data_IF_901818277897
#
_entry.id   IF_901818277897
#
_cell.length_a   1.000
_cell.length_b   1.000
_cell.length_c   1.000
_cell.angle_alpha   90.00
_cell.angle_beta   90.00
_cell.angle_gamma   90.00
#
_symmetry.space_group_name_H-M   'P 1'
#
loop_
_entity.id
_entity.type
_entity.pdbx_description
1 polymer ?
#
# COMPACT_ATOMS: atom_id res chain seq x y z
N UNK A 1 -17.07 2.38 21.23
CA UNK A 1 -17.79 1.45 20.68
C UNK A 1 -16.56 0.64 20.23
N UNK A 2 -17.03 -0.95 21.11
CA UNK A 2 -15.92 -1.55 19.92
C UNK A 2 -16.79 -2.93 19.46
N UNK A 3 -15.88 -3.47 18.22
CA UNK A 3 -16.05 -3.68 17.23
C UNK A 3 -15.28 -5.01 17.70
N UNK A 4 -15.67 -6.53 16.73
CA UNK A 4 -14.81 -7.24 16.66
C UNK A 4 -15.27 -7.30 15.49
N UNK A 5 -14.19 -7.59 14.02
CA UNK A 5 -14.43 -8.52 12.49
C UNK A 5 -14.14 -9.71 13.08
N UNK A 6 -14.73 -10.47 12.04
CA UNK A 6 -14.12 -11.62 11.41
C UNK A 6 -13.05 -11.34 10.21
N UNK A 7 -12.05 -11.52 10.27
CA UNK A 7 -11.17 -11.88 8.68
C UNK A 7 -11.73 -12.66 7.86
N UNK A 8 -12.72 -12.17 6.97
CA UNK A 8 -13.11 -12.77 5.77
C UNK A 8 -12.00 -13.10 4.61
N UNK A 9 -11.77 -13.95 4.01
CA UNK A 9 -11.29 -14.21 3.23
C UNK A 9 -12.48 -14.32 1.70
N UNK A 10 -11.64 -13.66 0.74
CA UNK A 10 -12.57 -13.70 -0.83
C UNK A 10 -11.54 -14.34 -1.70
N UNK A 11 -11.90 -15.56 -2.20
CA UNK A 11 -11.46 -16.30 -3.23
C UNK A 11 -12.06 -15.71 -4.80
N UNK A 12 -11.33 -16.14 -5.44
CA UNK A 12 -11.21 -16.27 -7.11
C UNK A 12 -11.25 -15.24 -8.39
N UNK A 13 -9.97 -14.89 -8.48
CA UNK A 13 -9.84 -14.95 -9.93
C UNK A 13 -7.82 -14.67 -10.21
N UNK A 14 -7.74 -15.85 -10.85
CA UNK A 14 -6.15 -16.50 -10.88
C UNK A 14 -5.95 -15.64 -12.17
N UNK A 15 -4.65 -14.36 -11.60
CA UNK A 15 -4.54 -13.89 -12.92
C UNK A 15 -2.85 -13.36 -12.31
N UNK A 16 -2.08 -14.09 -13.16
CA UNK A 16 -0.47 -14.09 -12.75
C UNK A 16 0.15 -12.87 -11.93
N UNK A 17 0.39 -12.57 -10.69
CA UNK A 17 0.97 -11.94 -10.12
C UNK A 17 1.70 -12.27 -9.09
N UNK A 18 3.20 -11.72 -9.20
CA UNK A 18 4.34 -12.06 -8.25
C UNK A 18 3.84 -12.03 -6.95
N UNK A 19 2.96 -13.22 -6.32
CA UNK A 19 2.81 -13.85 -4.97
C UNK A 19 4.01 -14.36 -4.39
N UNK A 20 4.55 -14.50 -3.52
CA UNK A 20 6.18 -14.69 -2.70
C UNK A 20 5.06 -15.66 -1.72
N UNK A 21 4.91 -16.64 -2.31
CA UNK A 21 4.03 -17.72 -1.42
C UNK A 21 5.16 -17.89 0.25
N UNK A 22 4.67 -17.31 0.69
CA UNK A 22 5.07 -17.81 2.19
C UNK A 22 4.42 -19.20 2.25
N UNK A 23 5.10 -20.50 2.76
CA UNK A 23 4.92 -21.89 2.54
C UNK A 23 4.60 -21.76 4.79
N UNK A 24 3.38 -21.40 4.71
CA UNK A 24 3.19 -21.53 6.19
C UNK A 24 1.87 -22.34 6.08
N UNK A 25 2.56 -24.13 6.45
CA UNK A 25 1.19 -24.75 5.96
C UNK A 25 0.54 -25.59 7.36
N UNK A 26 -0.48 -24.54 7.32
CA UNK A 26 -1.55 -25.12 8.23
C UNK A 26 -3.26 -25.55 7.83
N UNK A 27 -3.61 -26.48 7.21
CA UNK A 27 -5.07 -26.87 7.00
C UNK A 27 -5.65 -26.34 5.71
N UNK A 28 -5.57 -26.44 4.05
CA UNK A 28 -6.37 -26.56 3.18
C UNK A 28 -7.27 -25.05 2.58
N UNK A 29 -6.28 -24.22 3.03
CA UNK A 29 -6.28 -22.94 2.44
C UNK A 29 -5.12 -22.60 2.07
N UNK A 30 -5.08 -22.09 0.57
CA UNK A 30 -4.17 -21.18 0.17
C UNK A 30 -4.00 -19.66 0.82
N UNK A 31 -3.19 -19.48 1.91
CA UNK A 31 -3.16 -18.30 2.62
C UNK A 31 -2.73 -17.66 1.53
N UNK A 32 -3.34 -16.33 0.83
CA UNK A 32 -2.77 -15.51 0.02
C UNK A 32 -1.86 -14.24 1.03
N UNK A 33 -0.71 -14.65 1.55
CA UNK A 33 -0.30 -13.91 1.47
C UNK A 33 0.40 -12.92 0.73
N UNK A 34 -0.82 -11.73 0.86
CA UNK A 34 0.44 -10.41 -0.25
C UNK A 34 1.55 -9.56 0.79
N UNK A 35 2.53 -9.82 0.51
CA UNK A 35 3.49 -8.58 1.26
C UNK A 35 2.91 -7.09 0.59
N UNK A 36 2.55 -6.48 1.87
CA UNK A 36 1.88 -5.09 2.64
C UNK A 36 2.75 -4.25 2.05
N UNK A 37 3.28 -3.19 1.78
CA UNK A 37 3.61 -1.92 1.52
C UNK A 37 3.67 -0.57 2.18
N UNK A 38 4.27 -0.48 3.40
CA UNK A 38 3.72 1.15 4.02
C UNK A 38 4.69 2.09 3.82
N UNK A 39 3.91 3.12 4.00
CA UNK A 39 4.86 4.26 4.16
C UNK A 39 4.27 4.72 5.87
N UNK A 40 5.79 4.65 6.71
CA UNK A 40 6.08 5.47 7.84
C UNK A 40 5.74 6.51 7.75
N UNK A 41 4.89 7.32 8.53
CA UNK A 41 4.55 8.85 8.63
C UNK A 41 4.73 9.39 10.12
N UNK A 42 5.03 8.22 11.37
CA UNK A 42 5.02 8.63 12.69
C UNK A 42 6.18 7.58 13.50
N UNK A 43 7.50 8.00 13.79
CA UNK A 43 7.84 6.72 14.69
C UNK A 43 7.41 7.12 16.10
N UNK A 44 7.10 5.87 16.67
CA UNK A 44 7.07 5.81 18.43
C UNK A 44 7.95 4.80 19.07
N UNK A 45 7.73 4.75 20.25
CA UNK A 45 8.66 3.83 20.92
C UNK A 45 8.28 2.40 20.44
N UNK A 46 7.14 1.83 21.15
CA UNK A 46 7.22 0.47 20.51
C UNK A 46 6.89 -0.07 19.02
N UNK A 47 6.26 1.12 18.11
CA UNK A 47 5.16 0.70 17.03
C UNK A 47 5.66 1.99 16.50
N UNK A 48 5.00 2.19 15.01
CA UNK A 48 4.72 3.50 14.07
C UNK A 48 3.13 3.35 13.73
N UNK A 49 3.16 4.69 13.62
CA UNK A 49 1.83 4.88 12.24
C UNK A 49 2.62 4.21 11.04
N UNK A 50 1.88 4.24 10.07
CA UNK A 50 2.19 3.87 8.51
C UNK A 50 0.77 3.94 7.84
N UNK A 51 0.83 4.32 6.38
CA UNK A 51 -0.32 4.07 5.71
C UNK A 51 0.18 3.50 4.77
N UNK A 52 -0.64 2.02 4.36
CA UNK A 52 -0.36 1.30 3.64
C UNK A 52 -0.53 1.65 2.13
N UNK A 53 0.21 1.22 1.09
CA UNK A 53 0.37 1.39 -0.42
C UNK A 53 -0.88 -0.43 -0.77
N UNK A 54 -1.60 0.15 -1.75
CA UNK A 54 -2.58 -0.86 -2.35
C UNK A 54 -2.82 -0.79 -4.05
N UNK A 55 -2.43 -1.44 -4.51
CA UNK A 55 -2.94 -1.81 -5.97
C UNK A 55 -4.30 -2.16 -5.90
N UNK A 56 -4.99 -2.71 -5.47
CA UNK A 56 -6.36 -3.60 -6.01
C UNK A 56 -6.22 -4.18 -6.43
N UNK A 57 -5.11 -5.28 -6.61
CA UNK A 57 -5.24 -6.21 -7.20
C UNK A 57 -5.30 -5.69 -9.13
N UNK A 58 -4.30 -4.75 -8.84
CA UNK A 58 -4.14 -3.67 -9.97
C UNK A 58 -5.25 -2.66 -10.49
N UNK A 59 -6.38 -2.57 -9.89
CA UNK A 59 -7.21 -1.49 -10.18
C UNK A 59 -7.52 -0.36 -9.68
N UNK A 60 -6.42 -0.08 -8.82
CA UNK A 60 -6.11 1.22 -7.96
C UNK A 60 -7.43 1.61 -7.51
N UNK A 61 -7.60 2.67 -7.21
CA UNK A 61 -9.09 3.60 -6.34
C UNK A 61 -10.61 3.33 -7.52
N UNK A 62 -10.45 1.97 -8.45
CA UNK A 62 -11.49 1.69 -9.47
C UNK A 62 -11.81 0.28 -8.38
N UNK A 63 -11.68 -0.14 -7.95
CA UNK A 63 -12.10 -1.08 -7.09
C UNK A 63 -13.31 -0.81 -5.89
N UNK A 64 -14.30 -1.56 -5.98
CA UNK A 64 -15.30 -1.56 -5.48
C UNK A 64 -14.93 -1.18 -3.62
N UNK A 65 -15.29 -0.35 -3.11
CA UNK A 65 -15.33 0.13 -2.20
C UNK A 65 -13.79 0.76 -1.11
N UNK A 66 -12.77 1.29 -2.72
CA UNK A 66 -11.78 2.50 -2.53
C UNK A 66 -12.47 3.85 -2.25
N UNK A 67 -11.83 4.53 -1.82
CA UNK A 67 -12.37 6.00 -1.66
C UNK A 67 -11.26 7.16 -2.57
N UNK A 68 -11.19 7.01 -3.12
CA UNK A 68 -10.45 7.81 -3.96
C UNK A 68 -9.87 9.16 -3.48
N UNK A 69 -10.82 10.04 -2.60
CA UNK A 69 -10.21 11.09 -1.86
C UNK A 69 -9.62 11.01 -0.84
N UNK A 70 -9.27 9.94 -0.41
CA UNK A 70 -8.51 9.46 0.50
C UNK A 70 -7.11 8.71 -0.01
N UNK A 71 -7.14 8.76 -1.45
CA UNK A 71 -5.99 7.98 -1.55
C UNK A 71 -4.97 8.54 -2.44
N UNK A 72 -4.05 8.45 -2.93
CA UNK A 72 -2.99 9.23 -3.37
C UNK A 72 -2.04 7.99 -4.76
N UNK A 73 -1.82 8.32 -5.39
CA UNK A 73 -0.91 7.80 -6.89
C UNK A 73 0.82 7.67 -5.39
N UNK A 74 1.06 6.53 -5.94
CA UNK A 74 2.28 6.17 -4.56
C UNK A 74 2.93 6.08 -6.33
N UNK A 75 4.00 6.45 -6.44
CA UNK A 75 4.36 6.38 -7.92
C UNK A 75 6.61 6.03 -7.59
N UNK A 76 7.18 5.54 -8.34
CA UNK A 76 8.88 5.40 -8.03
C UNK A 76 9.16 7.10 -8.83
N UNK A 77 10.32 7.43 -8.20
CA UNK A 77 10.93 8.79 -8.71
C UNK A 77 11.12 8.37 -9.99
N UNK A 78 11.55 9.25 -11.00
CA UNK A 78 12.17 9.01 -12.32
C UNK A 78 10.76 8.54 -12.76
N UNK A 79 9.76 7.91 -12.59
CA UNK A 79 8.29 8.06 -13.30
C UNK A 79 7.34 8.81 -13.48
N UNK A 80 6.28 9.18 -14.07
CA UNK A 80 5.40 10.33 -14.16
C UNK A 80 4.28 9.23 -12.96
N UNK A 81 3.26 9.84 -11.90
CA UNK A 81 2.58 9.09 -11.64
C UNK A 81 1.13 9.31 -12.88
N UNK A 82 0.65 8.21 -12.56
CA UNK A 82 -0.69 7.89 -13.48
C UNK A 82 -1.59 7.27 -12.77
N UNK A 83 -2.92 8.09 -13.14
CA UNK A 83 -4.61 7.72 -13.27
C UNK A 83 -4.30 6.04 -13.72
N UNK A 84 -5.02 5.31 -13.76
CA UNK A 84 -5.58 3.87 -14.46
C UNK A 84 -6.79 4.48 -14.99
N UNK A 85 -6.98 3.90 -16.12
CA UNK A 85 -8.52 4.45 -16.51
C UNK A 85 -9.76 4.37 -15.59
N UNK A 86 -10.65 4.81 -15.60
CA UNK A 86 -11.73 5.19 -14.46
C UNK A 86 -11.46 5.84 -13.17
N UNK A 87 -10.18 6.02 -12.44
CA UNK A 87 -10.21 6.77 -11.65
C UNK A 87 -10.58 7.85 -11.64
N UNK A 88 -10.91 8.53 -10.50
CA UNK A 88 -11.19 10.02 -10.72
C UNK A 88 -10.59 10.97 -10.59
N UNK A 89 -10.51 12.15 -11.18
CA UNK A 89 -8.92 12.92 -10.70
C UNK A 89 -9.11 13.64 -9.55
N UNK A 90 -9.97 13.77 -8.70
CA UNK A 90 -10.23 14.56 -7.15
C UNK A 90 -9.51 13.51 -6.41
N UNK A 91 -8.64 12.86 -6.91
CA UNK A 91 -7.40 11.75 -6.02
C UNK A 91 -6.71 12.94 -5.16
N UNK A 92 -6.05 11.98 -3.97
CA UNK A 92 -5.08 13.34 -3.40
C UNK A 92 -3.92 12.93 -3.83
N UNK A 93 -2.98 14.14 -3.44
CA UNK A 93 -1.55 14.46 -4.25
C UNK A 93 -0.74 13.38 -3.94
N UNK A 94 0.17 13.21 -5.40
CA UNK A 94 0.53 12.15 -5.71
C UNK A 94 2.05 12.01 -4.71
N UNK A 95 2.62 11.16 -4.37
CA UNK A 95 4.02 11.03 -3.05
C UNK A 95 4.83 10.45 -4.81
N UNK A 96 6.05 10.11 -4.65
CA UNK A 96 7.17 9.67 -5.00
C UNK A 96 7.59 8.82 -3.79
N UNK A 97 8.38 7.67 -4.09
CA UNK A 97 9.50 6.80 -3.62
C UNK A 97 10.38 6.54 -4.41
N UNK A 98 11.61 6.56 -3.89
CA UNK A 98 13.00 6.66 -4.23
C UNK A 98 12.96 5.42 -3.91
N UNK A 99 13.17 4.21 -4.93
CA UNK A 99 13.34 2.61 -4.85
C UNK A 99 14.71 2.71 -4.26
N UNK A 100 14.74 1.60 -3.45
CA UNK A 100 15.44 1.17 -3.13
C UNK A 100 16.69 -0.05 -3.98
N UNK A 101 17.65 0.12 -4.09
CA UNK A 101 18.45 -0.95 -4.72
C UNK A 101 18.33 -2.60 -4.20
N UNK A 102 18.44 -3.73 -4.49
CA UNK A 102 17.12 -3.71 -6.05
C UNK A 102 15.77 -4.21 -6.22
N UNK A 103 15.03 -3.03 -5.66
CA UNK A 103 13.46 -3.11 -5.64
C UNK A 103 13.28 -2.27 -7.20
N UNK A 104 12.04 -3.75 -7.32
CA UNK A 104 11.41 -3.41 -8.83
C UNK A 104 10.80 -1.76 -8.63
N UNK A 105 10.59 -0.95 -9.50
CA UNK A 105 9.39 0.01 -9.84
C UNK A 105 8.06 -0.62 -8.75
N UNK A 106 7.39 0.66 -8.65
CA UNK A 106 5.80 0.65 -7.71
C UNK A 106 5.15 -0.09 -9.34
N UNK A 107 3.97 -0.58 -9.38
CA UNK A 107 3.14 -0.92 -9.82
C UNK A 107 2.56 0.18 -10.11
N UNK A 108 1.71 0.76 -11.60
CA UNK A 108 1.24 1.76 -11.78
C UNK A 108 0.06 2.10 -11.20
N UNK A 109 -0.73 1.01 -10.51
CA UNK A 109 -1.58 1.01 -9.68
C UNK A 109 -1.83 0.92 -8.35
N UNK A 110 -0.37 1.36 -8.07
CA UNK A 110 -0.54 1.89 -6.30
C UNK A 110 -0.55 3.09 -6.07
N UNK A 111 -1.26 2.67 -4.80
CA UNK A 111 -2.18 4.19 -4.15
C UNK A 111 -1.74 3.91 -2.58
N UNK A 112 -1.55 5.15 -2.27
CA UNK A 112 -1.41 5.09 -0.83
C UNK A 112 -2.42 5.84 -0.28
N UNK A 113 -2.88 5.03 0.74
CA UNK A 113 -3.92 5.37 1.43
C UNK A 113 -3.97 6.05 2.72
N UNK A 114 -4.14 7.36 2.60
CA UNK A 114 -3.63 8.80 3.48
C UNK A 114 -4.80 8.70 4.24
N UNK A 115 -6.19 8.04 4.07
CA UNK A 115 -6.77 8.21 5.08
C UNK A 115 -7.09 7.28 6.07
N UNK A 116 -5.97 6.63 5.83
CA UNK A 116 -5.97 5.21 6.96
C UNK A 116 -4.19 4.97 7.56
N UNK A 117 -4.42 5.14 8.71
CA UNK A 117 -3.25 4.55 9.74
C UNK A 117 -3.21 3.42 10.60
N UNK A 118 -2.19 2.75 10.17
CA UNK A 118 -1.85 1.85 10.63
C UNK A 118 -0.38 1.79 11.72
N UNK A 119 -1.12 1.04 13.07
CA UNK A 119 0.13 0.82 14.22
C UNK A 119 0.68 -0.80 13.47
N UNK A 120 2.19 -0.37 13.45
CA UNK A 120 3.33 -1.31 13.31
C UNK A 120 3.97 -1.29 14.53
N UNK A 121 4.33 -3.02 14.59
CA UNK A 121 4.95 -3.29 15.60
C UNK A 121 6.53 -3.03 15.05
N UNK A 122 7.47 -2.65 15.52
CA UNK A 122 8.88 -3.00 15.23
C UNK A 122 9.41 -4.41 15.37
N UNK A 123 8.75 -5.58 15.88
CA UNK A 123 9.05 -6.89 15.96
C UNK A 123 8.52 -7.68 14.72
N UNK A 124 7.79 -7.34 13.46
CA UNK A 124 7.10 -7.47 12.37
C UNK A 124 8.50 -7.52 12.01
N UNK A 125 8.79 -8.94 10.90
CA UNK A 125 10.08 -8.42 9.57
C UNK A 125 9.46 -7.72 8.78
N UNK A 126 10.33 -7.08 8.00
CA UNK A 126 10.17 -6.16 7.14
C UNK A 126 11.12 -6.13 6.25
N UNK A 127 11.14 -5.94 4.83
CA UNK A 127 12.24 -6.14 3.65
C UNK A 127 12.11 -4.26 3.45
N UNK A 128 13.07 -3.38 3.28
CA UNK A 128 13.18 -2.49 2.49
C UNK A 128 12.74 -2.13 1.35
N UNK A 129 11.63 -1.19 1.11
CA UNK A 129 10.91 -1.04 -0.21
C UNK A 129 11.80 0.65 -1.02
N UNK A 130 11.80 1.48 -0.04
CA UNK A 130 12.58 2.52 -0.55
C UNK A 130 12.32 3.92 0.64
N UNK A 131 11.97 5.09 0.15
CA UNK A 131 12.19 6.06 0.66
C UNK A 131 11.04 7.06 -0.03
N UNK A 132 10.48 7.65 0.62
CA UNK A 132 9.56 9.33 -0.36
C UNK A 132 10.21 10.20 -0.18
N UNK A 133 10.28 10.52 -1.54
CA UNK A 133 11.33 11.83 -2.54
C UNK A 133 11.01 13.17 -0.94
N UNK A 134 12.08 13.78 -1.15
CA UNK A 134 12.17 15.15 -0.21
C UNK A 134 11.07 16.40 -0.29
N UNK A 135 11.37 15.69 -1.79
CA UNK A 135 9.86 17.18 -2.59
C UNK A 135 8.93 16.52 -2.11
N UNK A 136 8.52 15.70 -1.52
CA UNK A 136 7.01 15.08 -1.50
C UNK A 136 7.10 14.87 0.10
N UNK A 137 8.13 14.93 1.12
CA UNK A 137 7.27 15.12 2.72
C UNK A 137 6.10 15.87 3.08
N UNK A 138 6.40 17.39 2.80
CA UNK A 138 5.48 18.28 3.17
C UNK A 138 4.29 17.78 2.39
N UNK A 139 3.86 17.59 1.30
CA UNK A 139 2.78 16.61 0.56
C UNK A 139 2.37 15.90 1.32
N UNK A 140 3.11 14.88 2.10
CA UNK A 140 2.99 13.80 2.73
C UNK A 140 2.38 13.86 4.22
N UNK A 141 3.44 15.30 4.80
CA UNK A 141 3.29 15.21 6.11
C UNK A 141 1.65 16.21 6.38
N UNK A 142 1.40 16.95 5.50
CA UNK A 142 -0.04 17.59 5.42
C UNK A 142 -1.17 16.53 5.01
N UNK A 143 -1.08 15.55 4.50
CA UNK A 143 -2.17 14.81 4.37
C UNK A 143 -2.26 13.37 4.61
N UNK A 144 -1.49 12.82 5.52
CA UNK A 144 -1.38 11.75 6.32
C UNK A 144 -2.64 12.22 7.24
#
# INVERSE_FOLDING_TARGET
MVYSETASSSGHAATEHHAVLSEASFTDHLVHTQIRKFVVVRQKREFCYACPINTYSSHGTTKRGARPQEHGVAYSMGHSPILIPGEPHDIMPAIAVIMADPQEPLHPASRIYLGLHQAIQYNVKVKEVGLVAESHLDTLMQNW
#
